data_IF_907828951696
#
_entry.id   IF_907828951696
#
_cell.length_a   1.000
_cell.length_b   1.000
_cell.length_c   1.000
_cell.angle_alpha   90.00
_cell.angle_beta   90.00
_cell.angle_gamma   90.00
#
_symmetry.space_group_name_H-M   'P 1'
#
loop_
_entity.id
_entity.type
_entity.pdbx_description
1 polymer ?
#
# COMPACT_ATOMS: atom_id res chain seq x y z
N UNK A 1 10.26 -4.54 27.75
CA UNK A 1 10.75 -2.93 28.28
C UNK A 1 9.23 -2.36 27.05
N UNK A 2 8.10 -1.56 28.83
CA UNK A 2 6.60 -1.12 27.50
C UNK A 2 7.59 0.05 27.61
N UNK A 3 7.20 0.63 26.34
CA UNK A 3 7.52 1.56 25.39
C UNK A 3 6.51 3.30 26.43
N UNK A 4 7.54 4.48 26.44
CA UNK A 4 6.93 5.34 27.21
C UNK A 4 6.17 5.85 26.75
N UNK A 5 5.30 7.00 27.63
CA UNK A 5 4.05 7.79 27.01
C UNK A 5 4.91 8.64 25.99
N UNK A 6 5.97 9.36 25.65
CA UNK A 6 6.70 10.52 24.77
C UNK A 6 6.98 9.43 23.47
N UNK A 7 7.51 7.90 23.61
CA UNK A 7 7.91 7.21 22.57
C UNK A 7 6.33 6.83 22.12
N UNK A 8 5.24 6.86 22.72
CA UNK A 8 3.80 6.50 22.43
C UNK A 8 3.35 7.32 21.34
N UNK A 9 3.44 8.77 21.64
CA UNK A 9 3.36 10.31 21.59
C UNK A 9 3.93 10.87 20.12
N UNK A 10 5.69 10.15 19.98
CA UNK A 10 6.28 10.54 18.77
C UNK A 10 5.88 9.40 17.84
N UNK A 11 5.39 8.52 17.88
CA UNK A 11 5.36 7.46 17.01
C UNK A 11 3.91 7.70 16.35
N UNK A 12 2.85 8.35 17.50
CA UNK A 12 1.50 8.89 16.64
C UNK A 12 2.01 10.00 15.99
N UNK A 13 2.53 10.98 16.63
CA UNK A 13 2.87 12.06 14.99
C UNK A 13 3.46 11.91 13.83
N UNK A 14 4.37 10.89 14.19
CA UNK A 14 5.21 10.50 12.70
C UNK A 14 3.79 10.02 11.87
N UNK A 15 2.77 9.08 12.42
CA UNK A 15 2.28 8.23 11.59
C UNK A 15 1.02 9.75 11.00
N UNK A 16 0.78 10.29 11.89
CA UNK A 16 -0.46 11.49 11.39
C UNK A 16 0.39 12.11 10.32
N UNK A 17 1.66 12.68 10.82
CA UNK A 17 2.01 13.17 9.37
C UNK A 17 2.42 12.87 8.40
N UNK A 18 2.56 10.90 8.37
CA UNK A 18 2.96 10.39 7.32
C UNK A 18 1.19 10.01 6.62
N UNK A 19 0.59 9.84 7.23
CA UNK A 19 -0.93 9.90 6.66
C UNK A 19 -1.33 11.04 5.50
N UNK A 20 -1.19 12.19 6.14
CA UNK A 20 -1.49 13.62 6.08
C UNK A 20 -0.51 13.54 4.30
N UNK A 21 0.43 13.21 4.26
CA UNK A 21 1.37 13.23 3.31
C UNK A 21 0.81 11.97 2.16
N UNK A 22 0.27 10.83 2.54
CA UNK A 22 -0.39 9.79 1.81
C UNK A 22 -1.16 10.49 1.25
N UNK A 23 -2.72 11.04 1.78
CA UNK A 23 -3.98 11.29 1.62
C UNK A 23 -3.65 12.72 0.41
N UNK A 24 -2.25 13.46 0.82
CA UNK A 24 -2.14 14.19 -0.31
C UNK A 24 -1.59 14.35 -1.50
N UNK A 25 -0.71 13.05 -1.43
CA UNK A 25 -0.08 12.70 -2.84
C UNK A 25 -0.71 11.69 -3.13
N UNK A 26 -1.27 10.91 -2.79
CA UNK A 26 -1.92 9.90 -3.42
C UNK A 26 -0.86 8.43 -4.49
N UNK A 27 0.29 8.81 -3.56
CA UNK A 27 1.13 7.48 -3.89
C UNK A 27 1.30 6.63 -3.38
N UNK A 28 1.60 5.72 -3.78
CA UNK A 28 1.41 4.16 -2.92
C UNK A 28 3.07 4.06 -2.66
N UNK A 29 3.62 4.76 -2.48
CA UNK A 29 5.01 4.68 -1.68
C UNK A 29 4.57 5.42 -0.06
N UNK A 30 4.07 6.35 -0.49
CA UNK A 30 3.71 7.51 0.61
C UNK A 30 2.85 6.48 1.89
N UNK A 31 1.57 6.18 0.93
CA UNK A 31 0.36 4.91 1.83
C UNK A 31 1.35 3.93 2.35
N UNK A 32 2.03 3.14 1.47
CA UNK A 32 3.25 2.30 2.59
C UNK A 32 3.79 2.98 3.84
N UNK A 33 4.53 3.79 3.49
CA UNK A 33 5.27 4.75 4.57
C UNK A 33 3.86 5.15 5.90
N UNK A 34 2.78 5.58 5.52
CA UNK A 34 1.85 5.75 6.79
C UNK A 34 1.80 4.59 7.25
N UNK A 35 1.38 3.09 6.88
CA UNK A 35 1.20 2.00 7.08
C UNK A 35 1.99 1.13 7.91
N UNK A 36 3.13 1.57 7.89
CA UNK A 36 4.63 1.16 8.49
C UNK A 36 4.49 1.95 9.49
N UNK A 37 4.56 3.26 9.74
CA UNK A 37 4.33 4.39 10.74
C UNK A 37 3.35 3.96 11.75
N UNK A 38 2.02 3.47 11.25
CA UNK A 38 0.79 3.20 12.03
C UNK A 38 1.13 1.84 12.73
N UNK A 39 1.90 0.91 12.15
CA UNK A 39 2.31 -0.49 13.27
C UNK A 39 3.02 -0.27 14.02
N UNK A 40 4.45 0.67 14.03
CA UNK A 40 5.11 1.25 14.90
C UNK A 40 4.08 1.70 16.04
N UNK A 41 3.37 2.91 15.75
CA UNK A 41 3.05 3.41 16.75
C UNK A 41 1.81 2.35 17.82
N UNK A 42 1.68 0.98 17.18
CA UNK A 42 0.49 -0.06 17.66
C UNK A 42 1.64 -0.97 18.25
N UNK A 43 2.26 -1.12 17.78
CA UNK A 43 3.08 -1.82 18.66
C UNK A 43 3.87 -1.29 19.98
N UNK A 44 3.89 -0.08 20.14
CA UNK A 44 4.57 0.60 21.19
C UNK A 44 3.09 0.76 22.59
N UNK A 45 1.54 1.78 21.32
CA UNK A 45 0.89 1.74 22.21
C UNK A 45 -0.07 0.04 22.40
N UNK A 46 0.22 -0.61 22.26
CA UNK A 46 -0.20 -2.39 22.70
C UNK A 46 0.72 -3.13 23.54
N UNK A 47 1.86 -2.51 23.56
CA UNK A 47 3.00 -3.18 24.16
C UNK A 47 3.55 -4.73 22.98
N UNK A 48 3.07 -5.16 22.05
CA UNK A 48 2.81 -6.53 21.05
C UNK A 48 4.14 -5.48 20.34
N UNK A 49 4.86 -6.78 20.16
CA UNK A 49 5.70 -6.50 18.73
C UNK A 49 4.91 -6.34 17.72
N UNK A 50 5.10 -5.77 16.66
CA UNK A 50 4.56 -5.97 15.31
C UNK A 50 4.48 -6.78 14.57
N UNK A 51 4.29 -7.82 14.46
CA UNK A 51 4.42 -8.99 13.91
C UNK A 51 4.20 -8.54 12.12
N UNK A 52 5.75 -9.31 11.93
CA UNK A 52 6.24 -8.94 10.16
C UNK A 52 5.57 -9.41 8.95
N UNK A 53 4.58 -10.39 9.39
CA UNK A 53 3.16 -10.66 8.53
C UNK A 53 2.13 -10.28 8.13
N UNK A 54 2.38 -8.73 8.86
CA UNK A 54 1.41 -7.71 8.02
C UNK A 54 1.74 -6.84 7.26
N UNK A 55 3.46 -7.29 7.15
CA UNK A 55 4.28 -6.24 6.12
C UNK A 55 4.45 -6.63 5.03
N UNK A 56 3.95 -7.68 4.66
CA UNK A 56 3.85 -8.70 3.41
C UNK A 56 2.27 -7.71 2.52
N UNK A 57 2.57 -6.96 1.41
CA UNK A 57 1.48 -6.92 0.31
C UNK A 57 1.26 -8.57 0.60
N UNK A 58 0.05 -8.93 0.40
CA UNK A 58 -0.85 -10.14 0.08
C UNK A 58 -1.05 -9.66 -1.78
N UNK A 59 -0.05 -9.88 -2.39
CA UNK A 59 0.39 -9.44 -3.48
C UNK A 59 -0.89 -9.96 -4.54
N UNK A 60 -2.07 -9.50 -4.65
CA UNK A 60 -3.48 -9.71 -5.27
C UNK A 60 -2.88 -9.46 -6.84
N UNK A 61 -2.35 -10.29 -7.67
CA UNK A 61 -2.04 -9.95 -8.98
C UNK A 61 -3.69 -10.21 -9.44
N UNK A 62 -4.22 -8.69 -9.45
CA UNK A 62 -5.70 -8.30 -9.99
C UNK A 62 -5.16 -8.57 -11.92
N UNK A 63 -5.49 -9.43 -12.17
CA UNK A 63 -5.73 -10.24 -13.71
C UNK A 63 -7.12 -9.32 -14.10
N UNK A 64 -6.65 -7.70 -14.82
CA UNK A 64 -8.07 -7.10 -15.64
C UNK A 64 -8.18 -8.21 -16.93
N UNK A 65 -9.06 -8.94 -17.25
CA UNK A 65 -9.52 -9.36 -18.42
C UNK A 65 -10.01 -7.80 -19.17
N UNK A 66 -8.76 -7.83 -20.33
CA UNK A 66 -8.74 -6.86 -21.36
C UNK A 66 -10.11 -7.76 -22.21
N UNK A 67 -10.99 -7.13 -22.37
CA UNK A 67 -11.56 -7.25 -23.58
C UNK A 67 -11.12 -6.61 -24.69
N UNK A 68 -9.89 -8.00 -25.80
CA UNK A 68 -9.36 -7.57 -26.91
C UNK A 68 -10.87 -7.52 -27.57
N UNK A 69 -11.48 -6.44 -27.82
CA UNK A 69 -12.28 -6.57 -29.17
C UNK A 69 -11.51 -6.88 -30.17
N UNK A 70 -11.48 -7.90 -30.91
CA UNK A 70 -10.66 -8.09 -32.30
C UNK A 70 -10.86 -7.40 -33.43
N UNK A 71 -10.00 -5.91 -33.55
CA UNK A 71 -10.21 -5.42 -34.95
C UNK A 71 -9.70 -6.78 -35.66
N UNK A 72 -10.83 -6.63 -36.86
CA UNK A 72 -10.52 -7.76 -37.19
C UNK A 72 -10.09 -7.03 -39.08
N UNK A 73 -8.80 -7.08 -39.46
CA UNK A 73 -8.31 -6.61 -40.22
C UNK A 73 -8.77 -7.90 -41.71
N UNK A 74 -9.27 -6.66 -42.89
CA UNK A 74 -9.68 -7.29 -43.48
C UNK A 74 -8.39 -8.42 -44.42
N UNK A 75 -8.72 -9.55 -44.99
CA UNK A 75 -8.00 -10.18 -45.98
C UNK A 75 -8.20 -9.29 -47.43
N UNK A 76 -6.71 -9.18 -48.32
CA UNK A 76 -6.84 -8.83 -49.57
C UNK A 76 -7.27 -10.26 -50.20
N UNK A 77 -8.35 -10.06 -50.78
CA UNK A 77 -8.56 -11.12 -52.00
C UNK A 77 -7.54 -10.41 -53.23
N UNK A 78 -6.65 -11.67 -53.76
CA UNK A 78 -6.24 -10.80 -54.79
C UNK A 78 -6.28 -12.56 -55.56
N UNK A 79 -7.04 -12.62 -56.67
CA UNK A 79 -7.69 -13.24 -57.35
C UNK A 79 -6.22 -13.28 -58.64
N UNK A 80 -6.05 -13.72 -59.26
CA UNK A 80 -5.55 -14.59 -60.37
C UNK A 80 -3.73 -14.49 -60.75
#
# INVERSE_FOLDING_TARGET
>A
MTATLEEQAAAWEIYRLAKVKADSSLNFQDGRAAALAWHVFIALFTGQPARASDLIPHRKVAIFRGNMSAVSEGRPSHER
#
